data_IF_488788493721
#
_entry.id   IF_488788493721
#
_cell.length_a   1.000
_cell.length_b   1.000
_cell.length_c   1.000
_cell.angle_alpha   90.00
_cell.angle_beta   90.00
_cell.angle_gamma   90.00
#
_symmetry.space_group_name_H-M   'P 1'
#
loop_
_entity.id
_entity.type
_entity.pdbx_description
1 polymer ?
#
# COMPACT_ATOMS: atom_id res chain seq x y z
N UNK A 1 8.79 21.23 2.35
CA UNK A 1 7.30 21.06 2.71
C UNK A 1 7.22 19.70 2.14
N UNK A 2 6.68 18.63 2.58
CA UNK A 2 5.93 17.68 2.25
C UNK A 2 5.17 18.13 0.87
N UNK A 3 5.46 17.55 -0.27
CA UNK A 3 4.82 17.16 -1.08
C UNK A 3 3.57 16.85 -1.41
N UNK A 4 3.16 16.09 -0.55
CA UNK A 4 1.76 15.15 0.01
C UNK A 4 0.84 16.22 0.23
N UNK A 5 -0.07 16.27 -0.90
CA UNK A 5 -1.53 16.47 -0.79
C UNK A 5 -2.36 15.32 0.00
N UNK A 6 -2.32 14.22 -0.92
CA UNK A 6 -3.07 13.11 -0.58
C UNK A 6 -2.36 12.14 0.12
N UNK A 7 -3.35 11.33 0.77
CA UNK A 7 -2.57 9.98 1.17
C UNK A 7 -3.69 8.96 1.78
N UNK A 8 -3.30 7.42 1.66
CA UNK A 8 -4.50 6.44 1.66
C UNK A 8 -3.63 5.64 2.44
N UNK A 9 -4.71 5.51 3.73
CA UNK A 9 -4.51 4.32 4.88
C UNK A 9 -5.02 2.72 3.66
N UNK A 10 -4.64 1.96 3.33
CA UNK A 10 -4.90 0.70 3.11
C UNK A 10 -4.75 -0.67 4.14
N UNK A 11 -5.96 -1.62 4.66
CA UNK A 11 -5.80 -2.36 5.28
C UNK A 11 -5.91 -3.53 4.70
N UNK A 12 -4.91 -4.62 4.92
CA UNK A 12 -4.85 -6.40 4.24
C UNK A 12 -5.60 -7.29 5.18
N UNK A 13 -6.71 -7.76 5.31
CA UNK A 13 -6.57 -8.65 6.05
C UNK A 13 -6.29 -10.21 5.20
N UNK A 14 -5.47 -10.74 6.44
CA UNK A 14 -5.11 -12.25 5.89
C UNK A 14 -6.24 -13.35 6.65
N UNK A 15 -6.16 -14.65 6.03
CA UNK A 15 -6.92 -15.42 6.63
C UNK A 15 -5.60 -16.50 7.31
N UNK A 16 -4.84 -16.90 7.13
CA UNK A 16 -3.88 -17.42 8.09
C UNK A 16 -2.02 -17.03 8.04
N UNK A 17 -1.44 -17.05 8.88
CA UNK A 17 -0.35 -15.81 9.48
C UNK A 17 0.59 -16.69 8.31
N UNK A 18 0.73 -17.83 7.63
CA UNK A 18 1.30 -18.41 6.69
C UNK A 18 1.13 -17.18 5.34
N UNK A 19 -0.02 -17.32 4.53
CA UNK A 19 -0.37 -16.06 3.88
C UNK A 19 -0.20 -14.50 4.49
N UNK A 20 -0.06 -14.36 5.57
CA UNK A 20 0.28 -12.75 6.05
C UNK A 20 2.07 -13.08 5.51
N UNK A 21 2.53 -14.36 6.00
CA UNK A 21 4.13 -13.90 5.73
C UNK A 21 4.61 -13.70 4.21
N UNK A 22 4.15 -14.84 3.12
CA UNK A 22 4.04 -14.78 1.80
C UNK A 22 3.89 -13.65 1.21
N UNK A 23 2.18 -13.34 1.73
CA UNK A 23 2.10 -12.54 0.95
C UNK A 23 2.72 -11.06 1.53
N UNK A 24 3.33 -10.56 2.35
CA UNK A 24 4.19 -9.40 2.80
C UNK A 24 5.14 -9.65 2.05
N UNK A 25 6.19 -10.86 1.64
CA UNK A 25 7.74 -11.22 1.05
C UNK A 25 7.19 -10.84 -0.45
N UNK A 26 5.86 -11.23 -1.06
CA UNK A 26 5.94 -11.11 -2.27
C UNK A 26 5.13 -9.56 -2.70
N UNK A 27 4.60 -9.59 -1.70
CA UNK A 27 4.14 -7.77 -2.33
C UNK A 27 5.20 -6.51 -2.21
N UNK A 28 6.40 -6.88 -1.31
CA UNK A 28 7.60 -5.92 -1.04
C UNK A 28 7.83 -6.06 -2.30
N UNK A 29 8.68 -7.70 -2.94
CA UNK A 29 9.10 -7.30 -3.97
C UNK A 29 8.64 -6.90 -5.35
N UNK A 30 6.74 -6.85 -5.63
CA UNK A 30 6.30 -6.26 -6.50
C UNK A 30 6.04 -5.21 -6.72
N UNK A 31 6.38 -4.67 -5.48
CA UNK A 31 6.30 -2.93 -5.48
C UNK A 31 7.71 -2.38 -5.51
N UNK A 32 9.01 -3.19 -5.04
CA UNK A 32 10.48 -2.85 -5.21
C UNK A 32 10.64 -2.69 -6.81
N UNK A 33 10.36 -3.77 -7.48
CA UNK A 33 9.92 -3.71 -9.32
C UNK A 33 9.28 -2.41 -9.76
N UNK A 34 8.23 -1.99 -9.73
CA UNK A 34 7.78 -0.78 -10.03
C UNK A 34 8.12 0.43 -8.89
N UNK A 35 8.83 0.21 -8.32
CA UNK A 35 9.94 1.73 -7.78
C UNK A 35 9.43 2.88 -8.43
N UNK A 36 10.14 2.65 -9.34
CA UNK A 36 10.65 4.40 -10.30
C UNK A 36 9.46 4.52 -11.18
N UNK A 37 8.39 3.62 -11.27
CA UNK A 37 6.79 3.60 -11.77
C UNK A 37 6.06 4.38 -10.77
N UNK A 38 6.10 3.85 -9.87
CA UNK A 38 5.44 4.53 -9.05
C UNK A 38 6.14 6.35 -8.57
N UNK A 39 7.12 6.19 -8.37
CA UNK A 39 8.04 7.65 -7.87
C UNK A 39 7.68 8.41 -8.79
N UNK A 40 7.81 8.15 -10.56
CA UNK A 40 7.40 9.08 -11.56
C UNK A 40 6.13 9.25 -11.87
N UNK A 41 5.31 8.56 -11.59
CA UNK A 41 3.80 8.89 -11.07
C UNK A 41 3.28 9.53 -9.97
N UNK A 42 4.38 9.86 -9.58
CA UNK A 42 4.15 11.32 -7.83
C UNK A 42 3.45 10.52 -6.67
N UNK A 43 4.10 9.33 -6.88
CA UNK A 43 3.99 8.62 -5.44
C UNK A 43 5.73 9.23 -4.28
N UNK A 44 5.28 9.75 -2.99
CA UNK A 44 6.24 10.09 -2.43
C UNK A 44 7.15 9.35 -1.13
N UNK A 45 6.30 9.07 -1.18
CA UNK A 45 6.05 7.76 0.13
C UNK A 45 5.51 6.47 0.76
N UNK A 46 5.77 5.84 0.87
CA UNK A 46 5.30 4.37 1.40
C UNK A 46 5.88 3.86 2.25
N UNK A 47 4.75 3.32 3.35
CA UNK A 47 5.02 2.70 4.26
C UNK A 47 4.13 1.28 4.48
N UNK A 48 4.83 0.05 4.75
CA UNK A 48 3.67 -0.83 5.60
C UNK A 48 4.18 -1.48 6.88
N UNK A 49 3.38 -1.89 7.87
CA UNK A 49 3.54 -2.28 9.00
C UNK A 49 2.54 -3.02 9.23
N UNK A 50 2.93 -4.45 9.91
CA UNK A 50 2.18 -5.52 11.24
C UNK A 50 1.20 -4.64 11.97
N UNK A 51 0.03 -4.90 11.98
CA UNK A 51 -1.24 -3.99 13.18
C UNK A 51 -1.23 -5.07 14.04
N UNK A 52 -0.01 -4.47 15.13
CA UNK A 52 -0.05 -5.67 16.83
C UNK A 52 -0.94 -5.59 17.77
N UNK A 53 -1.80 -4.08 17.80
CA UNK A 53 -2.74 -3.88 18.60
C UNK A 53 -4.53 -4.88 18.62
N UNK A 54 -4.14 -5.60 17.83
CA UNK A 54 -5.58 -6.18 17.19
C UNK A 54 -5.44 -7.51 17.35
N UNK A 55 -5.74 -8.10 18.10
CA UNK A 55 -5.79 -9.30 18.95
C UNK A 55 -6.53 -10.43 18.08
N UNK A 56 -5.95 -11.23 17.15
CA UNK A 56 -6.83 -12.37 16.22
C UNK A 56 -6.45 -11.24 15.06
N UNK A 57 -6.23 -10.89 15.07
CA UNK A 57 -6.35 -10.16 13.17
C UNK A 57 -5.24 -10.69 12.65
N UNK A 58 -4.79 -10.83 11.82
CA UNK A 58 -3.32 -11.09 10.50
C UNK A 58 -3.42 -10.04 10.09
N UNK A 59 -3.19 -8.54 9.74
CA UNK A 59 -3.42 -7.06 9.26
C UNK A 59 -1.97 -6.76 9.10
N UNK A 60 -1.82 -6.61 7.44
CA UNK A 60 -1.35 -5.27 7.17
C UNK A 60 -1.61 -3.82 7.27
N UNK A 61 -0.60 -3.14 7.44
CA UNK A 61 -1.20 -1.41 7.01
C UNK A 61 -0.19 -1.11 6.09
N UNK A 62 -0.91 -0.67 4.74
CA UNK A 62 0.14 0.20 3.93
C UNK A 62 -0.64 1.82 4.28
N UNK A 63 0.59 2.92 4.45
CA UNK A 63 0.03 4.33 4.13
C UNK A 63 0.85 4.45 2.46
N UNK A 64 0.18 5.43 2.15
CA UNK A 64 0.83 5.88 0.69
C UNK A 64 0.42 7.58 0.54
N UNK A 65 1.30 8.28 0.57
CA UNK A 65 1.33 9.65 0.09
C UNK A 65 1.70 10.33 -1.53
N UNK A 66 0.84 11.27 -1.67
CA UNK A 66 1.16 11.13 -3.06
C UNK A 66 1.22 12.41 -3.04
N UNK A 67 1.56 13.11 -3.93
CA UNK A 67 1.78 14.86 -4.78
C UNK A 67 0.60 15.57 -4.45
N UNK A 68 -0.54 14.31 -5.42
CA UNK A 68 -1.92 15.38 -6.01
C UNK A 68 -2.69 14.44 -5.81
N UNK A 69 -4.08 14.62 -6.83
CA UNK A 69 -5.31 13.74 -7.31
C UNK A 69 -4.76 13.25 -8.23
N UNK A 70 -3.95 13.55 -9.58
CA UNK A 70 -3.63 13.24 -10.66
C UNK A 70 -2.43 12.17 -10.31
N UNK A 71 -1.58 12.29 -9.27
CA UNK A 71 -0.70 11.40 -8.77
C UNK A 71 -1.08 10.10 -8.53
N UNK A 72 -2.42 10.21 -7.97
CA UNK A 72 -2.77 9.09 -7.13
C UNK A 72 -4.00 8.21 -8.19
N UNK A 73 -4.19 8.48 -8.67
CA UNK A 73 -5.12 8.29 -10.24
C UNK A 73 -3.74 7.32 -10.91
N UNK A 74 -2.90 7.62 -11.43
CA UNK A 74 -1.57 7.44 -12.23
C UNK A 74 -1.17 5.61 -11.37
N UNK A 75 -0.94 5.98 -10.25
CA UNK A 75 -0.65 5.19 -9.37
C UNK A 75 -1.95 3.72 -8.94
N UNK A 76 -2.71 4.44 -9.00
CA UNK A 76 -3.85 2.94 -9.29
C UNK A 76 -3.73 2.34 -10.24
N UNK A 77 -3.64 2.55 -11.20
CA UNK A 77 -3.30 2.00 -12.89
C UNK A 77 -2.02 0.66 -12.34
N UNK A 78 -1.04 1.44 -11.21
CA UNK A 78 -0.05 0.71 -11.03
C UNK A 78 -0.20 -0.51 -10.34
N UNK A 79 -1.27 -0.13 -8.96
CA UNK A 79 -1.50 -1.35 -7.99
C UNK A 79 -2.54 -2.01 -9.29
N UNK A 80 -3.42 -1.72 -10.28
CA UNK A 80 -3.97 -2.26 -10.29
C UNK A 80 -3.44 -3.57 -10.88
N UNK A 81 -2.16 -3.51 -12.03
CA UNK A 81 -1.52 -4.34 -12.16
C UNK A 81 -0.56 -5.22 -11.36
N UNK A 82 -0.35 -4.65 -10.02
CA UNK A 82 0.44 -5.04 -8.95
C UNK A 82 -0.43 -6.55 -8.21
N UNK A 83 -1.97 -6.08 -8.08
CA UNK A 83 -2.33 -6.67 -7.49
C UNK A 83 -3.17 -7.91 -8.05
N UNK A 84 -3.01 -8.15 -9.37
CA UNK A 84 -3.52 -9.20 -10.55
C UNK A 84 -2.14 -9.88 -10.64
N UNK A 85 -0.90 -9.32 -10.16
CA UNK A 85 0.40 -10.19 -10.47
C UNK A 85 0.80 -11.27 -9.19
N UNK A 86 -0.28 -10.39 -8.01
CA UNK A 86 0.34 -10.73 -6.86
C UNK A 86 -0.93 -12.25 -6.41
N UNK A 87 -1.79 -11.66 -7.00
CA UNK A 87 -3.04 -12.97 -6.77
C UNK A 87 -2.61 -14.58 -7.78
N UNK A 88 -1.90 -14.00 -8.79
CA UNK A 88 -1.76 -15.01 -9.92
C UNK A 88 -0.40 -15.45 -9.29
N UNK A 89 0.50 -14.95 -8.40
CA UNK A 89 1.64 -15.51 -7.67
C UNK A 89 1.71 -16.72 -6.59
N UNK A 90 0.27 -16.01 -5.82
CA UNK A 90 0.37 -16.35 -4.98
C UNK A 90 -0.83 -17.09 -4.79
N UNK A 91 -1.60 -17.08 -5.35
CA UNK A 91 -3.37 -17.54 -5.07
C UNK A 91 -3.88 -17.29 -3.72
N UNK A 92 -3.22 -16.39 -2.89
CA UNK A 92 -4.00 -15.61 -1.54
C UNK A 92 -4.92 -15.11 -1.80
N UNK A 93 -6.00 -15.15 -1.32
CA UNK A 93 -7.23 -14.49 -1.03
C UNK A 93 -7.37 -13.30 0.35
N UNK A 94 -7.41 -12.04 -0.11
CA UNK A 94 -7.14 -11.18 1.51
C UNK A 94 -8.13 -10.41 0.94
N UNK A 95 -8.63 -9.44 1.93
CA UNK A 95 -9.77 -8.32 2.24
C UNK A 95 -9.19 -6.97 2.24
N UNK A 96 -8.96 -6.05 1.26
CA UNK A 96 -8.48 -4.88 1.13
C UNK A 96 -9.55 -3.96 1.66
N UNK A 97 -8.95 -2.99 2.86
CA UNK A 97 -9.64 -1.60 2.72
C UNK A 97 -9.20 -0.76 2.82
N UNK A 98 -9.42 0.40 2.01
CA UNK A 98 -8.77 1.86 1.63
C UNK A 98 -9.37 2.69 2.17
N UNK A 99 -8.63 3.73 2.88
CA UNK A 99 -9.70 4.92 3.31
C UNK A 99 -8.33 6.40 2.81
N UNK A 100 -9.22 7.35 1.97
CA UNK A 100 -7.97 8.12 1.33
C UNK A 100 -8.32 9.55 1.48
N UNK A 101 -7.39 10.40 2.02
CA UNK A 101 -7.47 11.59 2.83
C UNK A 101 -6.46 13.12 1.74
N UNK A 102 -7.53 14.33 2.37
CA UNK A 102 -6.71 15.04 2.29
C UNK A 102 -5.50 15.15 2.89
N UNK A 103 -4.27 15.70 2.66
CA UNK A 103 -3.64 16.42 4.02
C UNK A 103 -3.55 17.81 4.42
N UNK A 104 -4.32 17.92 5.79
CA UNK A 104 -4.55 19.34 5.99
C UNK A 104 -3.12 19.83 6.69
N UNK A 105 -2.22 19.19 8.00
CA UNK A 105 -1.52 19.54 8.24
C UNK A 105 -0.18 18.38 7.97
N UNK A 106 1.10 19.28 7.76
CA UNK A 106 2.11 17.89 8.09
C UNK A 106 3.30 18.64 8.30
N UNK A 107 3.98 17.95 9.62
CA UNK A 107 4.81 18.29 10.36
C UNK A 107 5.93 17.11 10.39
N UNK A 108 7.05 17.63 10.21
CA UNK A 108 8.55 17.04 10.92
C UNK A 108 9.16 17.45 11.97
N UNK A 109 9.84 16.49 13.07
CA UNK A 109 10.22 17.19 14.25
C UNK A 109 11.34 16.44 14.22
#
# INVERSE_FOLDING_TARGET
>A
MPNSKLMSYITSDFQTKSDLKVGEIEWEKIMQQRFDKFKNAGALRQTVSQIWNKEGALRLGHLWEYRDEKSFIECQKIFREAEIEFKEKTGIEWRVFSNRGVILYDVEY
#
